data_IF_070451358610
#
_entry.id   IF_070451358610
#
_cell.length_a   1.000
_cell.length_b   1.000
_cell.length_c   1.000
_cell.angle_alpha   90.00
_cell.angle_beta   90.00
_cell.angle_gamma   90.00
#
_symmetry.space_group_name_H-M   'P 1'
#
loop_
_entity.id
_entity.type
_entity.pdbx_description
1 polymer ?
#
# COMPACT_ATOMS: atom_id res chain seq x y z
N UNK A 1 -12.36 8.65 2.98
CA UNK A 1 -11.83 8.78 4.14
C UNK A 1 -10.53 8.40 3.98
N UNK A 2 -9.51 8.22 3.53
CA UNK A 2 -8.40 7.71 3.45
C UNK A 2 -7.50 9.20 2.84
N UNK A 3 -8.80 10.01 2.10
CA UNK A 3 -7.55 11.37 1.67
C UNK A 3 -7.51 12.18 2.62
N UNK A 4 -8.31 12.21 3.78
CA UNK A 4 -8.11 13.14 4.93
C UNK A 4 -6.99 12.73 5.85
N UNK A 5 -6.96 11.64 5.71
CA UNK A 5 -5.52 11.28 6.66
C UNK A 5 -4.72 11.32 6.02
N UNK A 6 -4.34 11.25 4.82
CA UNK A 6 -2.57 11.38 3.91
C UNK A 6 -2.59 13.14 3.95
N UNK A 7 -3.73 13.98 3.92
CA UNK A 7 -4.00 15.35 3.99
C UNK A 7 -3.30 15.86 5.27
N UNK A 8 -3.88 15.25 6.50
CA UNK A 8 -3.86 15.35 7.89
C UNK A 8 -2.37 14.89 7.92
N UNK A 9 -1.39 13.99 7.89
CA UNK A 9 0.02 13.78 7.87
C UNK A 9 0.74 14.68 7.07
N UNK A 10 0.59 14.67 5.78
CA UNK A 10 1.33 15.76 4.98
C UNK A 10 1.46 17.40 5.55
N UNK A 11 -0.03 17.86 5.93
CA UNK A 11 0.20 18.97 6.85
C UNK A 11 0.99 18.83 7.75
N UNK A 12 0.93 17.73 8.95
CA UNK A 12 1.69 17.74 10.01
C UNK A 12 2.94 17.65 9.68
N UNK A 13 3.76 17.23 8.95
CA UNK A 13 4.82 16.94 8.56
C UNK A 13 5.86 18.60 7.58
N UNK A 14 4.57 19.10 6.73
CA UNK A 14 4.82 20.55 6.45
C UNK A 14 5.22 21.45 7.29
N UNK A 15 4.17 21.26 8.59
CA UNK A 15 4.47 22.35 9.73
C UNK A 15 5.70 22.08 10.51
N UNK A 16 6.32 20.95 10.30
CA UNK A 16 7.45 20.46 11.28
C UNK A 16 8.85 20.76 10.41
N UNK A 17 8.72 21.39 9.03
CA UNK A 17 9.38 21.45 8.29
C UNK A 17 9.68 20.69 7.07
N UNK A 18 8.93 19.67 6.76
CA UNK A 18 9.17 18.79 5.83
C UNK A 18 9.02 19.11 4.27
N UNK A 19 9.52 19.43 3.10
CA UNK A 19 9.76 19.93 2.55
C UNK A 19 8.73 17.95 1.42
N UNK A 20 7.54 18.63 0.72
CA UNK A 20 6.75 18.14 0.14
C UNK A 20 6.69 18.27 -1.35
N UNK A 21 7.18 17.21 -1.91
CA UNK A 21 7.85 17.46 -3.67
C UNK A 21 6.25 16.98 -4.48
N UNK A 22 5.49 17.50 -4.52
CA UNK A 22 4.88 16.67 -5.18
C UNK A 22 5.28 16.93 -7.43
N UNK A 23 4.87 15.82 -8.05
CA UNK A 23 4.67 15.31 -9.15
C UNK A 23 6.25 15.28 -9.48
N UNK A 24 6.95 14.55 -8.38
CA UNK A 24 8.33 14.04 -8.47
C UNK A 24 8.93 12.95 -8.38
N UNK A 25 9.10 12.84 -10.12
CA UNK A 25 8.80 11.28 -10.24
C UNK A 25 10.65 10.91 -10.18
N UNK A 26 10.81 9.78 -9.41
CA UNK A 26 12.23 9.03 -8.61
C UNK A 26 12.64 8.50 -9.90
N UNK A 27 13.94 8.50 -10.90
CA UNK A 27 14.34 8.34 -12.17
C UNK A 27 15.38 7.04 -11.85
N UNK A 28 15.70 7.00 -10.74
CA UNK A 28 17.53 6.74 -10.44
C UNK A 28 17.68 6.94 -9.18
N UNK A 29 18.56 6.09 -8.37
CA UNK A 29 19.06 5.83 -6.77
C UNK A 29 20.69 5.74 -7.20
N UNK A 30 21.53 6.74 -7.20
CA UNK A 30 22.91 6.54 -7.14
C UNK A 30 23.72 6.41 -5.99
N UNK A 31 24.26 5.36 -6.05
CA UNK A 31 24.78 4.87 -5.17
C UNK A 31 26.43 4.64 -4.93
N UNK A 32 27.71 4.99 -3.70
CA UNK A 32 28.89 5.10 -3.57
C UNK A 32 29.62 3.58 -4.38
N UNK A 33 30.80 3.86 -4.03
CA UNK A 33 31.73 2.81 -4.22
C UNK A 33 31.61 1.54 -3.27
N UNK A 34 31.07 2.03 -1.96
CA UNK A 34 31.03 1.50 -0.88
C UNK A 34 29.47 0.68 -0.87
N UNK A 35 28.78 0.65 -1.55
CA UNK A 35 27.19 0.39 -1.55
C UNK A 35 26.43 1.25 -0.75
N UNK A 36 26.76 2.42 -0.65
CA UNK A 36 26.30 3.61 0.12
C UNK A 36 25.25 4.76 -0.75
N UNK A 37 23.88 4.93 0.10
CA UNK A 37 23.05 6.07 -0.60
C UNK A 37 24.23 7.32 -0.83
N UNK A 38 23.66 8.23 -2.15
CA UNK A 38 24.47 9.17 -2.52
C UNK A 38 23.41 9.88 -2.80
N UNK A 39 22.47 10.11 -3.47
CA UNK A 39 21.79 10.80 -4.40
C UNK A 39 20.51 10.36 -4.73
N UNK A 40 19.63 10.89 -5.17
CA UNK A 40 18.17 10.64 -5.90
C UNK A 40 18.23 11.20 -7.03
N UNK A 41 18.38 10.82 -8.46
CA UNK A 41 18.18 11.37 -9.97
C UNK A 41 16.33 11.89 -9.90
N UNK A 42 15.85 12.47 -10.24
CA UNK A 42 14.55 12.94 -10.40
C UNK A 42 13.90 13.70 -11.17
N UNK A 43 12.62 13.87 -11.98
CA UNK A 43 12.33 14.60 -12.97
C UNK A 43 12.57 15.89 -12.94
N UNK A 44 12.20 16.43 -11.80
CA UNK A 44 12.90 17.91 -11.00
C UNK A 44 14.41 18.22 -10.92
N UNK A 45 15.34 17.04 -11.12
CA UNK A 45 16.48 17.31 -10.53
C UNK A 45 17.08 16.41 -9.36
N UNK A 46 18.33 16.46 -9.21
CA UNK A 46 19.25 15.57 -8.43
C UNK A 46 19.30 16.18 -6.40
N UNK A 47 18.68 15.25 -5.77
CA UNK A 47 19.00 15.54 -4.62
C UNK A 47 19.60 14.61 -4.07
N UNK A 48 20.79 15.07 -3.30
CA UNK A 48 21.60 14.82 -2.58
C UNK A 48 21.54 14.02 -1.01
N UNK A 49 21.69 12.53 -0.90
CA UNK A 49 21.20 12.07 0.26
C UNK A 49 21.89 10.97 0.67
N UNK A 50 22.24 11.02 2.26
CA UNK A 50 22.54 9.63 2.90
C UNK A 50 21.83 8.66 3.44
N UNK A 51 20.59 8.95 3.38
CA UNK A 51 19.52 8.12 3.79
C UNK A 51 17.99 8.53 3.23
N UNK A 52 17.58 6.84 2.93
CA UNK A 52 16.42 7.46 1.57
C UNK A 52 15.41 6.49 2.28
N UNK A 53 14.49 6.60 2.55
CA UNK A 53 13.57 5.83 3.12
C UNK A 53 12.74 5.17 1.59
N UNK A 54 12.49 4.05 1.30
CA UNK A 54 11.34 3.96 0.20
C UNK A 54 9.95 3.32 0.99
N UNK A 55 8.75 4.28 0.02
CA UNK A 55 7.42 4.05 0.71
C UNK A 55 6.59 4.12 -0.52
N UNK A 56 6.50 3.09 -1.45
CA UNK A 56 6.35 3.34 -2.75
C UNK A 56 5.11 1.93 -2.67
N UNK A 57 4.71 1.62 -2.17
CA UNK A 57 3.82 0.87 -2.05
C UNK A 57 4.08 -0.72 -2.91
N UNK A 58 3.11 -0.75 -4.10
CA UNK A 58 3.55 -1.39 -5.06
C UNK A 58 4.48 -1.21 -6.18
N UNK A 59 4.57 -0.29 -6.41
CA UNK A 59 6.07 0.64 -6.97
C UNK A 59 7.46 0.65 -6.36
N UNK A 60 7.08 -0.04 -5.22
CA UNK A 60 8.52 -0.28 -3.98
C UNK A 60 9.69 -1.21 -4.80
N UNK A 61 9.07 -2.43 -5.89
CA UNK A 61 10.21 -3.20 -6.26
C UNK A 61 10.74 -2.63 -7.45
N UNK A 62 10.02 -1.73 -8.24
CA UNK A 62 10.53 -0.72 -9.61
C UNK A 62 11.65 0.24 -8.75
N UNK A 63 11.42 0.89 -7.90
CA UNK A 63 11.58 1.81 -7.29
C UNK A 63 13.55 0.97 -6.29
N UNK A 64 13.50 0.15 -5.58
CA UNK A 64 14.81 -0.26 -5.18
C UNK A 64 15.52 -1.28 -6.63
N UNK A 65 14.95 -2.02 -7.41
CA UNK A 65 15.68 -2.04 -8.71
C UNK A 65 16.66 -0.86 -9.10
N UNK A 66 16.48 -0.01 -8.66
CA UNK A 66 17.23 1.55 -9.18
C UNK A 66 18.33 1.58 -8.85
N UNK A 67 18.65 0.66 -7.36
CA UNK A 67 19.78 0.96 -6.29
C UNK A 67 20.14 -0.59 -6.19
N UNK A 68 20.04 -1.66 -7.62
CA UNK A 68 19.91 -2.80 -7.55
C UNK A 68 19.63 -4.12 -6.09
N UNK A 69 18.81 -3.56 -5.86
CA UNK A 69 17.70 -3.98 -4.68
C UNK A 69 16.45 -5.27 -5.27
N UNK A 70 16.65 -6.83 -5.02
CA UNK A 70 15.38 -7.06 -5.65
C UNK A 70 14.65 -7.66 -4.24
N UNK A 71 12.99 -7.56 -4.61
CA UNK A 71 12.21 -7.80 -3.21
C UNK A 71 11.60 -8.75 -3.90
N UNK A 72 11.06 -9.58 -3.48
CA UNK A 72 10.18 -10.92 -3.22
C UNK A 72 8.78 -10.73 -3.16
N UNK A 73 8.19 -9.40 -4.21
CA UNK A 73 6.90 -8.56 -3.92
C UNK A 73 6.47 -8.56 -5.02
N UNK A 74 4.83 -9.52 -5.53
CA UNK A 74 4.29 -8.71 -6.42
C UNK A 74 3.30 -7.79 -6.04
N UNK A 75 3.04 -7.30 -7.20
CA UNK A 75 1.80 -5.94 -7.37
C UNK A 75 0.31 -6.35 -7.80
N UNK A 76 -0.85 -6.77 -7.45
CA UNK A 76 -1.79 -6.73 -8.23
C UNK A 76 -2.99 -5.36 -7.81
N UNK A 77 -3.72 -5.25 -8.80
CA UNK A 77 -4.34 -4.17 -9.10
C UNK A 77 -5.76 -4.92 -8.08
N UNK A 78 -6.30 -3.90 -6.85
CA UNK A 78 -7.20 -3.97 -5.89
C UNK A 78 -8.52 -3.15 -6.25
N UNK A 79 -9.42 -3.57 -6.40
CA UNK A 79 -10.63 -2.21 -7.31
C UNK A 79 -11.56 -2.40 -6.19
N UNK A 80 -11.57 -1.30 -6.65
CA UNK A 80 -13.10 -0.70 -5.86
C UNK A 80 -13.97 0.21 -6.70
N UNK A 81 -15.61 0.08 -6.51
CA UNK A 81 -16.83 0.91 -6.74
C UNK A 81 -17.47 1.60 -5.97
N UNK A 82 -18.11 2.32 -6.69
CA UNK A 82 -18.51 3.72 -6.12
C UNK A 82 -19.91 3.55 -7.03
N UNK A 83 -21.29 3.56 -5.94
CA UNK A 83 -22.70 3.96 -6.58
C UNK A 83 -22.98 5.20 -6.72
N UNK A 84 -23.91 5.68 -7.39
CA UNK A 84 -25.20 6.81 -7.11
C UNK A 84 -25.43 6.67 -5.82
N UNK A 85 -25.79 8.37 -5.14
CA UNK A 85 -25.87 8.50 -3.80
C UNK A 85 -27.48 8.05 -3.28
N UNK A 86 -27.30 7.35 -2.50
CA UNK A 86 -28.68 6.89 -2.02
C UNK A 86 -29.05 7.38 -0.40
N UNK A 87 -29.75 7.19 0.07
CA UNK A 87 -30.42 7.78 1.48
C UNK A 87 -29.40 7.26 2.41
N UNK A 88 -29.46 6.97 3.99
CA UNK A 88 -28.61 6.54 4.79
C UNK A 88 -28.91 5.13 5.41
N UNK A 89 -28.48 3.91 4.60
CA UNK A 89 -28.89 2.71 4.76
C UNK A 89 -27.65 1.59 5.68
N UNK A 90 -26.32 2.64 5.61
CA UNK A 90 -25.46 2.02 6.39
C UNK A 90 -24.51 2.79 6.95
N UNK A 91 -24.58 2.55 8.57
CA UNK A 91 -23.50 3.49 9.77
C UNK A 91 -22.76 3.03 9.51
N UNK A 92 -22.35 1.81 9.20
CA UNK A 92 -20.84 1.12 9.26
C UNK A 92 -20.42 0.58 8.21
N UNK A 93 -19.68 -0.38 8.30
CA UNK A 93 -18.57 -1.00 7.18
C UNK A 93 -19.08 -2.81 7.27
N UNK A 94 -20.30 -2.93 6.23
CA UNK A 94 -20.10 -4.57 6.53
C UNK A 94 -19.04 -5.16 5.48
N UNK A 95 -18.73 -6.39 6.13
CA UNK A 95 -17.52 -7.17 5.04
C UNK A 95 -17.77 -8.25 4.97
N UNK A 96 -18.03 -9.17 4.11
CA UNK A 96 -17.86 -10.64 4.25
C UNK A 96 -16.43 -11.36 3.75
N UNK A 97 -15.68 -12.11 4.80
CA UNK A 97 -14.78 -12.74 3.71
C UNK A 97 -15.36 -14.04 3.05
N UNK A 98 -16.31 -14.35 3.16
CA UNK A 98 -17.32 -15.89 2.53
C UNK A 98 -17.08 -15.48 0.64
N UNK A 99 -17.37 -14.20 0.86
CA UNK A 99 -17.76 -13.61 -0.59
C UNK A 99 -17.11 -12.69 -1.15
N UNK A 100 -15.87 -12.43 -0.23
CA UNK A 100 -14.92 -11.42 -0.73
C UNK A 100 -15.42 -9.72 -0.98
N UNK A 101 -16.30 -9.17 -0.12
CA UNK A 101 -16.93 -8.13 -0.69
C UNK A 101 -16.87 -7.26 0.95
N UNK A 102 -16.80 -6.02 0.56
CA UNK A 102 -16.94 -5.21 1.78
C UNK A 102 -17.47 -4.24 1.14
N UNK A 103 -19.29 -3.50 2.10
CA UNK A 103 -19.71 -2.21 1.73
C UNK A 103 -19.47 -0.90 2.51
N UNK A 104 -19.55 0.12 2.27
CA UNK A 104 -19.41 1.12 2.88
C UNK A 104 -20.74 2.27 2.75
N UNK A 105 -20.48 3.54 3.33
CA UNK A 105 -21.56 4.39 2.77
C UNK A 105 -20.87 5.48 3.21
N UNK A 106 -20.27 6.47 1.89
CA UNK A 106 -19.81 7.86 2.05
C UNK A 106 -20.82 9.05 3.01
N UNK A 107 -20.40 10.03 3.53
CA UNK A 107 -21.38 11.16 4.25
C UNK A 107 -22.29 11.89 3.07
N UNK A 108 -21.46 11.31 1.90
CA UNK A 108 -22.81 12.03 0.48
C UNK A 108 -23.95 11.08 0.08
N UNK A 109 -23.61 9.87 0.76
CA UNK A 109 -24.88 8.49 0.12
C UNK A 109 -24.26 7.74 -0.64
N UNK A 110 -23.15 8.05 -1.21
CA UNK A 110 -22.42 6.81 -2.32
C UNK A 110 -22.33 5.93 -1.61
N UNK A 111 -22.59 4.56 -1.73
CA UNK A 111 -21.50 3.01 -1.64
C UNK A 111 -20.44 2.96 -1.99
N UNK A 112 -19.76 3.07 -1.12
CA UNK A 112 -17.89 2.03 -1.51
C UNK A 112 -18.07 0.60 -1.25
N UNK A 113 -17.88 0.50 -2.63
CA UNK A 113 -17.95 -1.54 -2.66
C UNK A 113 -16.55 -1.95 -2.89
N UNK A 114 -15.94 -2.63 -2.34
CA UNK A 114 -14.67 -3.32 -2.67
C UNK A 114 -13.89 -4.42 -2.02
N UNK A 115 -13.27 -4.92 -2.89
CA UNK A 115 -12.15 -5.90 -1.51
C UNK A 115 -11.68 -6.97 -2.67
N UNK A 116 -12.14 -6.91 -4.01
CA UNK A 116 -11.59 -8.05 -4.97
C UNK A 116 -10.13 -7.95 -5.67
N UNK A 117 -9.16 -8.31 -5.42
CA UNK A 117 -7.95 -8.42 -6.65
C UNK A 117 -7.92 -8.82 -7.75
N UNK A 118 -7.35 -8.20 -8.71
CA UNK A 118 -7.00 -9.47 -10.18
C UNK A 118 -6.12 -10.17 -9.33
N UNK A 119 -5.99 -11.66 -10.60
CA UNK A 119 -5.57 -12.69 -10.27
C UNK A 119 -4.18 -12.65 -11.17
N UNK A 120 -3.88 -11.65 -11.67
CA UNK A 120 -2.72 -11.11 -12.63
C UNK A 120 -1.71 -10.15 -11.98
N UNK A 121 -0.56 -10.39 -11.74
CA UNK A 121 0.52 -9.59 -11.82
C UNK A 121 0.07 -8.02 -12.12
N UNK A 122 0.18 -7.19 -12.11
CA UNK A 122 -0.15 -5.99 -12.56
C UNK A 122 0.10 -4.49 -12.36
N UNK A 123 0.44 -2.90 -12.74
CA UNK A 123 0.17 -1.93 -12.31
C UNK A 123 -0.91 -1.42 -12.92
N UNK A 124 -1.55 -1.83 -13.17
CA UNK A 124 -2.96 -1.33 -13.72
C UNK A 124 -3.49 -0.78 -12.89
N UNK A 125 -4.49 1.14 -13.10
CA UNK A 125 -5.60 1.22 -12.51
C UNK A 125 -6.62 1.21 -12.37
N UNK A 126 -6.69 0.41 -13.76
CA UNK A 126 -8.43 0.24 -14.11
C UNK A 126 -8.95 -0.51 -13.76
N UNK A 127 -10.27 -0.88 -13.44
CA UNK A 127 -10.71 -1.92 -12.81
C UNK A 127 -11.31 -3.18 -14.42
N UNK A 128 -10.79 -4.00 -13.90
CA UNK A 128 -11.15 -5.08 -14.79
C UNK A 128 -12.79 -5.67 -14.50
N UNK A 129 -13.19 -5.74 -15.69
CA UNK A 129 -15.03 -6.29 -15.88
C UNK A 129 -15.43 -7.87 -14.96
N UNK A 130 -14.64 -8.35 -15.40
CA UNK A 130 -14.72 -9.61 -14.74
C UNK A 130 -15.02 -9.48 -13.13
N UNK A 131 -13.51 -8.62 -12.52
CA UNK A 131 -13.43 -8.30 -11.47
C UNK A 131 -15.03 -7.30 -10.87
N UNK A 132 -15.15 -6.72 -10.99
CA UNK A 132 -16.33 -5.92 -11.19
C UNK A 132 -17.70 -6.03 -11.05
N UNK A 133 -17.92 -7.45 -11.88
CA UNK A 133 -19.11 -8.27 -12.05
C UNK A 133 -19.49 -9.39 -10.98
N UNK A 134 -17.81 -9.91 -10.70
CA UNK A 134 -18.20 -10.60 -9.19
C UNK A 134 -18.40 -9.72 -7.82
N UNK A 135 -17.50 -8.84 -7.92
CA UNK A 135 -17.96 -7.95 -6.95
C UNK A 135 -19.30 -7.51 -6.53
N UNK A 136 -20.52 -7.40 -7.41
CA UNK A 136 -21.20 -6.60 -7.58
C UNK A 136 -22.39 -8.06 -7.31
N UNK A 137 -21.73 -9.26 -7.99
CA UNK A 137 -22.89 -10.61 -7.76
C UNK A 137 -22.61 -10.45 -6.38
N UNK A 138 -21.34 -10.83 -5.47
CA UNK A 138 -21.50 -10.67 -4.25
C UNK A 138 -21.77 -9.85 -3.09
N UNK A 139 -22.00 -8.86 -3.81
CA UNK A 139 -22.74 -7.43 -3.27
C UNK A 139 -24.25 -7.48 -3.01
N UNK A 140 -24.77 -8.05 -4.40
CA UNK A 140 -25.90 -8.05 -4.05
C UNK A 140 -26.76 -9.57 -4.00
N UNK A 141 -26.10 -10.47 -3.37
CA UNK A 141 -25.90 -11.81 -2.71
C UNK A 141 -26.02 -11.57 -1.40
N UNK A 142 -25.65 -10.40 -0.72
CA UNK A 142 -25.48 -9.81 0.67
C UNK A 142 -26.48 -8.93 0.79
N UNK A 143 -26.60 -8.10 -0.08
CA UNK A 143 -27.77 -7.15 -0.13
C UNK A 143 -28.73 -7.14 -1.40
N UNK A 144 -29.52 -8.12 -1.28
CA UNK A 144 -30.27 -7.63 -2.76
C UNK A 144 -31.14 -6.58 -2.93
N UNK A 145 -31.34 -5.74 -1.93
CA UNK A 145 -31.54 -4.58 -1.97
C UNK A 145 -31.05 -3.77 -3.25
N UNK A 146 -29.88 -3.91 -3.58
CA UNK A 146 -29.08 -2.96 -4.31
C UNK A 146 -28.96 -3.58 -5.64
N UNK A 147 -29.48 -4.40 -6.06
CA UNK A 147 -29.75 -5.08 -7.11
C UNK A 147 -30.22 -3.88 -8.58
N UNK A 148 -30.29 -3.19 -8.03
CA UNK A 148 -31.45 -1.50 -8.59
C UNK A 148 -30.08 -0.15 -8.94
N UNK A 149 -28.86 -0.18 -8.13
CA UNK A 149 -28.60 0.64 -8.16
C UNK A 149 -27.65 0.91 -9.50
N UNK A 150 -27.23 2.38 -9.69
CA UNK A 150 -26.32 2.69 -10.58
C UNK A 150 -24.92 2.82 -10.11
N UNK A 151 -23.85 2.21 -10.75
CA UNK A 151 -22.60 1.72 -10.50
C UNK A 151 -21.85 3.74 -11.50
N UNK A 152 -21.35 4.35 -10.72
CA UNK A 152 -21.06 5.88 -11.15
C UNK A 152 -19.35 5.34 -11.65
N UNK A 153 -18.49 4.81 -11.09
CA UNK A 153 -17.46 4.35 -11.68
C UNK A 153 -16.62 3.55 -10.98
N UNK A 154 -15.91 2.95 -11.30
CA UNK A 154 -14.39 2.17 -10.21
C UNK A 154 -13.21 2.63 -11.09
N UNK A 155 -12.43 1.92 -10.43
CA UNK A 155 -10.87 2.38 -10.47
C UNK A 155 -10.17 1.25 -9.37
N UNK A 156 -8.82 0.84 -9.48
CA UNK A 156 -8.11 0.07 -8.87
C UNK A 156 -6.83 1.08 -8.53
N UNK A 157 -6.41 0.16 -7.42
CA UNK A 157 -5.11 0.89 -6.17
C UNK A 157 -3.73 -0.47 -6.63
N UNK A 158 -2.54 -0.20 -6.71
CA UNK A 158 -1.94 -1.40 -6.60
C UNK A 158 -1.70 -1.53 -4.99
N UNK A 159 -2.19 -2.99 -5.17
CA UNK A 159 -1.40 -3.32 -3.32
C UNK A 159 -0.31 -4.25 -3.62
N UNK A 160 0.29 -4.22 -3.13
CA UNK A 160 1.64 -5.18 -2.92
C UNK A 160 1.80 -6.35 -1.58
N UNK A 161 2.05 -7.42 -2.05
CA UNK A 161 1.78 -8.79 -1.20
C UNK A 161 3.41 -9.41 -1.93
N UNK A 162 3.41 -9.67 -0.15
CA UNK A 162 4.78 -10.39 -0.19
C UNK A 162 4.72 -12.04 0.09
N UNK A 163 5.16 -12.89 -0.30
CA UNK A 163 5.30 -14.58 0.00
C UNK A 163 4.50 -14.87 1.46
N UNK A 164 4.87 -14.26 2.43
CA UNK A 164 4.49 -14.47 4.18
C UNK A 164 3.40 -13.55 3.89
N UNK A 165 2.89 -12.46 3.50
CA UNK A 165 1.80 -11.52 3.17
C UNK A 165 2.13 -10.81 4.86
N UNK A 166 3.26 -10.49 4.91
CA UNK A 166 3.55 -9.65 6.20
C UNK A 166 4.64 -8.86 5.49
N UNK A 167 4.59 -7.10 5.86
CA UNK A 167 5.52 -5.92 5.33
C UNK A 167 6.82 -6.38 5.58
N UNK A 168 7.62 -6.06 4.82
CA UNK A 168 8.59 -5.58 4.57
C UNK A 168 9.22 -4.32 5.41
N UNK A 169 9.97 -3.84 6.35
CA UNK A 169 10.26 -2.64 7.34
C UNK A 169 11.67 -3.00 7.67
N UNK A 170 12.45 -2.13 7.20
CA UNK A 170 14.31 -2.11 8.22
C UNK A 170 14.95 -1.68 6.92
N UNK A 171 16.18 -2.23 7.05
CA UNK A 171 17.29 -1.76 6.31
C UNK A 171 17.54 -2.37 4.83
N UNK A 172 18.08 -2.24 4.13
CA UNK A 172 18.44 -2.98 2.58
C UNK A 172 19.98 -3.32 2.86
N UNK A 173 20.17 -4.00 1.99
CA UNK A 173 21.85 -4.17 1.79
C UNK A 173 23.00 -3.13 1.49
N UNK A 174 21.72 -2.33 0.49
CA UNK A 174 22.26 -0.74 0.12
C UNK A 174 22.55 0.08 1.79
N UNK A 175 23.72 0.67 1.77
CA UNK A 175 23.90 1.50 3.44
C UNK A 175 22.87 2.55 3.10
N UNK A 176 22.30 3.33 4.06
CA UNK A 176 21.45 4.46 4.08
C UNK A 176 20.50 3.68 2.88
N UNK A 177 19.87 2.86 2.79
CA UNK A 177 18.88 3.11 2.13
C UNK A 177 17.48 1.59 2.82
N UNK A 178 16.53 2.70 3.10
CA UNK A 178 15.48 1.62 4.16
C UNK A 178 14.24 1.55 3.24
N UNK A 179 13.43 0.77 3.75
CA UNK A 179 12.09 0.25 2.74
C UNK A 179 11.03 -0.05 3.59
N UNK A 180 9.54 0.11 3.60
CA UNK A 180 8.63 -0.09 4.18
C UNK A 180 7.47 -0.38 3.10
N UNK A 181 7.23 -1.20 2.93
CA UNK A 181 6.21 -2.25 2.15
C UNK A 181 5.99 -3.44 2.49
N UNK A 182 4.88 -4.26 1.59
CA UNK A 182 4.94 -5.39 1.38
C UNK A 182 3.59 -5.10 2.19
N UNK A 183 2.38 -3.91 2.82
CA UNK A 183 1.46 -4.23 3.61
C UNK A 183 0.12 -5.06 3.09
N UNK A 184 0.07 -5.42 1.87
CA UNK A 184 -1.20 -5.99 0.74
C UNK A 184 -2.28 -4.49 1.65
N UNK A 185 -3.34 -5.46 2.07
CA UNK A 185 -4.71 -5.03 1.83
C UNK A 185 -4.13 -4.01 3.74
N UNK A 186 -3.64 -4.38 4.81
CA UNK A 186 -3.46 -3.79 5.80
C UNK A 186 -3.03 -2.57 6.43
N UNK A 187 -2.08 -1.59 5.11
CA UNK A 187 -1.82 -0.75 5.63
C UNK A 187 -2.09 0.29 6.42
N UNK A 188 -3.14 0.58 5.57
CA UNK A 188 -4.12 2.15 6.25
C UNK A 188 -4.13 2.05 7.73
N UNK A 189 -4.75 1.28 8.35
CA UNK A 189 -4.69 0.90 9.74
C UNK A 189 -3.09 0.82 10.64
N UNK A 190 -2.23 0.25 10.07
CA UNK A 190 -0.91 0.44 10.62
C UNK A 190 0.20 1.56 10.52
N UNK A 191 -0.79 2.59 9.44
CA UNK A 191 0.41 3.63 9.26
C UNK A 191 0.48 4.18 9.92
N UNK A 192 0.06 4.93 11.45
CA UNK A 192 0.80 5.19 12.93
C UNK A 192 1.99 4.93 12.66
N UNK A 193 1.56 2.88 13.23
CA UNK A 193 2.98 2.62 14.35
C UNK A 193 4.16 2.33 13.36
N UNK A 194 3.85 1.59 12.00
CA UNK A 194 4.66 1.84 10.73
C UNK A 194 5.76 3.00 10.44
N UNK A 195 5.07 3.83 10.55
CA UNK A 195 5.65 5.61 10.38
C UNK A 195 6.35 5.28 11.33
N UNK A 196 5.77 5.24 13.03
CA UNK A 196 7.03 5.84 14.11
C UNK A 196 8.24 4.37 14.31
N UNK A 197 7.97 3.51 13.63
CA UNK A 197 8.83 2.54 13.88
C UNK A 197 9.67 2.71 12.89
N UNK A 198 9.62 2.77 11.31
CA UNK A 198 10.16 3.02 10.26
C UNK A 198 11.10 4.64 10.51
N UNK A 199 11.09 5.77 10.73
CA UNK A 199 11.20 6.79 11.95
C UNK A 199 12.50 6.56 12.55
N UNK A 200 12.10 6.16 13.44
CA UNK A 200 12.99 5.27 14.45
C UNK A 200 14.13 4.88 13.63
N UNK A 201 13.77 3.78 13.27
CA UNK A 201 14.72 2.74 12.07
C UNK A 201 16.18 3.58 11.50
N UNK A 202 15.49 4.55 10.82
CA UNK A 202 16.15 5.48 9.75
C UNK A 202 16.79 6.34 10.44
N UNK A 203 16.28 7.17 11.69
CA UNK A 203 17.08 8.32 12.92
C UNK A 203 18.09 7.43 13.37
N UNK A 204 18.24 6.06 13.66
CA UNK A 204 19.20 5.37 14.67
C UNK A 204 20.14 4.53 13.58
N UNK A 205 19.99 4.48 12.09
CA UNK A 205 20.61 3.00 11.47
C UNK A 205 20.79 2.27 11.85
N UNK A 206 19.60 1.47 12.17
CA UNK A 206 19.43 0.33 13.51
C UNK A 206 17.56 -0.14 13.13
N UNK A 207 17.58 -1.68 13.35
CA UNK A 207 16.01 -1.79 13.21
C UNK A 207 15.20 -1.46 14.17
N UNK A 208 14.42 -1.38 14.31
CA UNK A 208 13.61 -0.92 15.53
C UNK A 208 13.08 -2.56 16.40
N UNK A 209 12.90 -2.37 17.65
CA UNK A 209 12.74 -3.63 18.13
C UNK A 209 11.41 -4.92 18.04
N UNK A 210 10.36 -3.59 17.27
CA UNK A 210 8.79 -4.41 16.78
C UNK A 210 8.84 -4.51 15.65
N UNK A 211 9.88 -4.06 14.72
CA UNK A 211 9.86 -4.81 13.30
C UNK A 211 11.39 -5.30 13.14
N UNK A 212 12.06 -6.03 13.61
CA UNK A 212 13.22 -6.78 13.83
C UNK A 212 12.60 -8.22 12.46
N UNK A 213 11.53 -8.43 13.24
CA UNK A 213 11.02 -10.02 12.28
C UNK A 213 11.11 -9.51 10.62
N UNK A 214 10.31 -8.43 10.77
CA UNK A 214 9.95 -7.91 9.30
C UNK A 214 10.95 -7.52 8.10
N UNK A 215 12.38 -8.22 8.71
CA UNK A 215 13.43 -7.43 7.74
C UNK A 215 13.34 -7.99 6.57
N UNK A 216 14.04 -8.10 5.41
CA UNK A 216 14.14 -8.66 3.81
C UNK A 216 14.53 -9.93 3.78
N UNK A 217 15.70 -10.40 4.66
CA UNK A 217 16.38 -11.19 4.69
C UNK A 217 15.53 -12.27 5.25
N UNK A 218 14.99 -12.24 6.01
CA UNK A 218 13.88 -13.40 6.45
C UNK A 218 13.55 -14.59 4.98
N UNK A 219 13.48 -14.11 4.05
CA UNK A 219 13.51 -14.63 2.99
C UNK A 219 14.40 -15.11 2.29
N UNK A 220 15.70 -15.23 2.62
CA UNK A 220 16.34 -15.87 2.18
C UNK A 220 16.93 -16.62 2.36
N UNK A 221 16.31 -16.28 4.29
CA UNK A 221 17.17 -17.08 5.68
C UNK A 221 15.68 -18.52 5.90
N UNK A 222 14.88 -18.27 4.85
CA UNK A 222 13.04 -19.10 5.14
C UNK A 222 12.86 -19.06 6.32
N UNK A 223 12.69 -17.56 7.06
CA UNK A 223 12.29 -17.45 8.63
C UNK A 223 11.18 -16.47 8.42
N UNK A 224 10.00 -16.79 7.55
CA UNK A 224 8.70 -16.58 7.14
C UNK A 224 7.84 -16.14 8.28
N UNK A 225 7.48 -15.06 8.38
CA UNK A 225 6.27 -14.71 9.07
C UNK A 225 4.83 -15.67 8.80
N UNK A 226 4.46 -16.46 10.24
CA UNK A 226 2.73 -16.83 10.35
C UNK A 226 2.18 -15.84 10.95
N UNK A 227 1.13 -14.55 9.97
CA UNK A 227 0.48 -13.86 10.70
C UNK A 227 -0.86 -14.41 10.37
N UNK A 228 -1.44 -15.14 11.70
CA UNK A 228 -3.08 -15.43 11.18
C UNK A 228 -3.84 -15.17 10.85
N UNK A 229 -3.87 -13.54 11.66
CA UNK A 229 -4.70 -12.18 11.12
C UNK A 229 -4.42 -12.01 9.37
N UNK A 230 -2.79 -12.38 8.76
CA UNK A 230 -3.03 -11.83 7.39
C UNK A 230 -3.70 -12.33 6.45
N UNK A 231 -3.88 -13.97 7.14
CA UNK A 231 -4.42 -14.91 6.27
C UNK A 231 -6.15 -14.39 5.96
N UNK A 232 -6.55 -13.60 6.68
CA UNK A 232 -8.14 -13.34 7.06
C UNK A 232 -8.12 -12.34 5.51
N UNK A 233 -7.24 -11.87 4.81
CA UNK A 233 -7.54 -11.17 3.65
C UNK A 233 -6.76 -12.28 2.18
N UNK A 234 -6.98 -13.69 2.67
CA UNK A 234 -6.24 -14.54 1.03
C UNK A 234 -7.81 -13.93 0.16
N UNK A 235 -7.32 -13.49 -1.23
CA UNK A 235 -8.09 -13.50 -2.15
C UNK A 235 -8.01 -14.76 -3.00
#
# INVERSE_FOLDING_TARGET
MYKRQAWGYARAADRLGVDIIQQCEVQGIETGPKGEVKAVSTNRGRIETKQLGVVAAGNSSVVLAMAGVRLPLETYPLQALVSEPVKEVFPCVAMSNTVHAYISQSDKGELVIGASTDQYVSYSQAGALHITSHTLEAVCELFPMFRRLRMLRNWAGSVDVTPDRSPIIGMTPVRGLYLNCGWGTGGFKATPGSGHVFAATIANDEPHTLVAPFNLDRFTNGRLIDEAAAAAVSH
#
